data_IF_820657624449
#
_entry.id   IF_820657624449
#
_cell.length_a   1.000
_cell.length_b   1.000
_cell.length_c   1.000
_cell.angle_alpha   90.00
_cell.angle_beta   90.00
_cell.angle_gamma   90.00
#
_symmetry.space_group_name_H-M   'P 1'
#
loop_
_entity.id
_entity.type
_entity.pdbx_description
1 polymer ?
#
# COMPACT_ATOMS: atom_id res chain seq x y z
N UNK A 1 2.39 50.10 -4.95
CA UNK A 1 1.21 49.46 -5.35
C UNK A 1 0.54 50.13 -6.08
N UNK A 2 0.42 50.42 -7.37
CA UNK A 2 0.05 51.65 -7.99
C UNK A 2 -1.04 51.06 -9.46
N UNK A 3 -1.11 49.38 -9.06
CA UNK A 3 -1.95 48.88 -10.68
C UNK A 3 -3.16 48.99 -10.15
N UNK A 4 -3.60 49.26 -9.20
CA UNK A 4 -5.53 49.12 -8.71
C UNK A 4 -6.06 50.81 -8.61
N UNK A 5 -5.06 51.71 -8.78
CA UNK A 5 -5.66 53.13 -8.79
C UNK A 5 -5.52 53.35 -10.74
N UNK A 6 -6.87 53.89 -10.92
CA UNK A 6 -6.80 54.82 -12.39
C UNK A 6 -6.24 56.33 -12.25
N UNK A 7 -6.02 57.18 -12.57
CA UNK A 7 -5.56 58.18 -13.14
C UNK A 7 -6.18 59.01 -12.30
N UNK A 8 -7.54 59.06 -11.76
CA UNK A 8 -8.43 59.81 -11.13
C UNK A 8 -8.33 59.33 -9.66
N UNK A 9 -7.68 58.43 -9.09
CA UNK A 9 -7.45 57.75 -7.82
C UNK A 9 -9.05 56.55 -7.56
N UNK A 10 -9.99 56.52 -8.02
CA UNK A 10 -10.75 55.45 -8.16
C UNK A 10 -10.20 53.91 -8.26
N UNK A 11 -10.74 53.26 -7.66
CA UNK A 11 -10.59 51.88 -7.97
C UNK A 11 -11.14 51.64 -9.02
N UNK A 12 -10.61 51.31 -10.14
CA UNK A 12 -11.43 50.45 -11.51
C UNK A 12 -11.71 49.38 -11.55
N UNK A 13 -13.33 49.10 -11.13
CA UNK A 13 -13.76 47.86 -11.23
C UNK A 13 -13.41 47.17 -12.47
N UNK A 14 -13.11 47.19 -13.97
CA UNK A 14 -12.10 46.23 -15.16
C UNK A 14 -11.01 45.96 -14.56
N UNK A 15 -10.17 46.44 -13.72
CA UNK A 15 -8.66 46.29 -13.33
C UNK A 15 -9.07 45.38 -12.26
N UNK A 16 -9.94 45.09 -11.72
CA UNK A 16 -9.84 44.47 -10.22
C UNK A 16 -10.80 43.22 -10.56
N UNK A 17 -11.64 43.29 -12.04
CA UNK A 17 -12.44 42.57 -12.67
C UNK A 17 -11.28 41.30 -13.34
N UNK A 18 -10.10 42.13 -14.00
CA UNK A 18 -9.05 41.35 -14.72
C UNK A 18 -8.42 40.27 -13.74
N UNK A 19 -8.31 40.90 -12.79
CA UNK A 19 -7.21 40.27 -11.19
C UNK A 19 -7.86 39.36 -10.86
N UNK A 20 -9.43 39.36 -10.45
CA UNK A 20 -10.10 38.26 -10.14
C UNK A 20 -10.04 36.90 -10.85
N UNK A 21 -10.15 37.72 -12.33
CA UNK A 21 -10.06 36.63 -13.38
C UNK A 21 -8.60 35.42 -13.51
N UNK A 22 -7.48 36.53 -13.69
CA UNK A 22 -6.01 36.15 -13.46
C UNK A 22 -6.10 35.02 -11.95
N UNK A 23 -6.63 35.54 -10.69
CA UNK A 23 -6.12 34.49 -9.97
C UNK A 23 -6.80 33.44 -9.77
N UNK A 24 -8.72 33.55 -10.20
CA UNK A 24 -9.32 32.48 -10.32
C UNK A 24 -8.63 31.66 -11.51
N UNK A 25 -8.78 32.13 -12.66
CA UNK A 25 -7.89 31.08 -13.65
C UNK A 25 -6.21 30.36 -12.94
N UNK A 26 -5.39 30.62 -12.04
CA UNK A 26 -4.45 30.39 -11.50
C UNK A 26 -4.94 29.09 -10.51
N UNK A 27 -5.72 29.45 -9.75
CA UNK A 27 -6.50 28.37 -8.90
C UNK A 27 -7.36 26.99 -9.60
N UNK A 28 -8.13 27.45 -10.99
CA UNK A 28 -8.49 26.73 -11.50
C UNK A 28 -7.22 25.34 -11.99
N UNK A 29 -6.17 26.28 -12.86
CA UNK A 29 -5.07 24.77 -13.46
C UNK A 29 -4.48 24.29 -12.09
N UNK A 30 -4.21 25.25 -10.84
CA UNK A 30 -3.73 24.69 -9.95
C UNK A 30 -4.37 23.17 -9.57
N UNK A 31 -5.66 23.57 -9.53
CA UNK A 31 -6.54 22.03 -8.81
C UNK A 31 -6.16 21.17 -9.89
N UNK A 32 -6.01 21.40 -11.71
CA UNK A 32 -6.52 20.18 -12.73
C UNK A 32 -4.91 19.70 -12.58
N UNK A 33 -3.83 20.44 -12.57
CA UNK A 33 -2.14 19.61 -12.22
C UNK A 33 -2.43 19.02 -10.85
N UNK A 34 -3.50 19.23 -9.76
CA UNK A 34 -2.62 18.72 -8.82
C UNK A 34 -3.75 17.16 -8.92
N UNK A 35 -4.93 17.33 -9.13
CA UNK A 35 -5.45 15.90 -9.56
C UNK A 35 -5.14 14.79 -10.72
N UNK A 36 -4.27 15.29 -11.67
CA UNK A 36 -3.34 14.65 -12.43
C UNK A 36 -2.35 13.66 -11.81
N UNK A 37 -1.47 14.67 -10.90
CA UNK A 37 -0.85 14.16 -10.00
C UNK A 37 -1.02 12.89 -9.51
N UNK A 38 -2.23 13.30 -8.45
CA UNK A 38 -3.31 12.22 -7.96
C UNK A 38 -3.40 11.24 -8.91
N UNK A 39 -4.16 11.03 -9.86
CA UNK A 39 -4.07 9.95 -10.70
C UNK A 39 -3.30 9.37 -10.94
N UNK A 40 -2.13 10.34 -11.86
CA UNK A 40 -0.71 9.39 -12.10
C UNK A 40 0.08 8.25 -11.06
N UNK A 41 0.21 8.96 -9.47
CA UNK A 41 0.56 8.35 -8.38
C UNK A 41 0.14 6.95 -8.72
N UNK A 42 -1.29 6.94 -9.14
CA UNK A 42 -2.26 5.54 -8.66
C UNK A 42 -2.19 4.93 -9.86
N UNK A 43 -1.49 5.20 -11.00
CA UNK A 43 -0.64 4.37 -12.15
C UNK A 43 0.19 3.66 -12.37
N UNK A 44 0.80 3.29 -11.20
CA UNK A 44 1.83 2.38 -10.40
C UNK A 44 1.59 1.49 -9.25
N UNK A 45 2.23 0.52 -9.24
CA UNK A 45 2.13 -0.03 -8.31
C UNK A 45 2.08 0.14 -6.57
N UNK A 46 1.43 -0.43 -6.00
CA UNK A 46 1.86 0.78 -4.27
C UNK A 46 2.80 0.07 -4.06
N UNK A 47 4.11 1.31 -3.36
CA UNK A 47 5.47 0.41 -3.13
C UNK A 47 5.36 0.43 -1.66
N UNK A 48 5.64 -0.93 -1.09
CA UNK A 48 5.36 -0.86 0.56
C UNK A 48 7.00 -1.28 1.09
N UNK A 49 8.04 -0.85 1.50
CA UNK A 49 8.83 -1.34 2.46
C UNK A 49 9.19 -2.44 2.70
N UNK A 50 9.69 -3.71 2.24
CA UNK A 50 10.22 -4.67 1.91
C UNK A 50 10.80 -5.05 3.98
N UNK A 51 10.87 -5.77 4.25
CA UNK A 51 10.87 -6.39 5.58
C UNK A 51 12.46 -5.89 5.34
N UNK A 52 13.25 -5.86 6.23
CA UNK A 52 14.47 -5.97 6.26
C UNK A 52 15.13 -6.92 6.15
N UNK A 53 16.35 -7.46 5.19
CA UNK A 53 17.65 -8.68 4.90
C UNK A 53 16.50 -9.70 4.37
N UNK A 54 14.80 -8.45 4.26
CA UNK A 54 14.47 -9.93 2.87
C UNK A 54 15.24 -10.31 1.68
N UNK A 55 15.09 -11.09 0.80
CA UNK A 55 15.94 -11.39 -0.34
C UNK A 55 14.92 -11.52 -2.00
N UNK A 56 15.06 -11.43 -2.54
CA UNK A 56 14.23 -11.20 -3.85
C UNK A 56 14.35 -12.63 -4.44
N UNK A 57 13.14 -13.31 -4.31
CA UNK A 57 13.32 -14.83 -4.84
C UNK A 57 12.53 -15.14 -5.95
N UNK A 58 11.75 -14.06 -6.54
CA UNK A 58 11.19 -14.45 -7.83
C UNK A 58 10.24 -13.14 -7.95
N UNK A 59 9.71 -12.68 -9.38
CA UNK A 59 8.26 -12.07 -9.80
C UNK A 59 7.99 -12.73 -10.60
N UNK A 60 6.32 -12.67 -10.76
CA UNK A 60 5.10 -13.23 -11.50
C UNK A 60 4.07 -11.96 -11.66
N UNK A 61 4.61 -11.39 -13.16
CA UNK A 61 3.77 -10.31 -13.90
C UNK A 61 2.66 -11.22 -14.22
N UNK A 62 1.26 -10.33 -13.75
CA UNK A 62 0.22 -10.99 -14.30
C UNK A 62 -0.62 -9.92 -15.34
N UNK A 63 -0.45 -9.90 -16.06
CA UNK A 63 -0.80 -8.64 -17.18
C UNK A 63 0.01 -7.10 -16.54
N UNK A 64 -0.90 -6.20 -17.19
CA UNK A 64 -0.53 -4.42 -17.25
C UNK A 64 -0.47 -4.24 -15.94
N UNK A 65 -0.94 -4.52 -15.27
CA UNK A 65 -1.43 -3.70 -14.05
C UNK A 65 -1.75 -5.24 -13.08
N UNK A 66 -1.35 -5.92 -12.46
CA UNK A 66 -1.03 -6.52 -11.97
C UNK A 66 0.14 -7.66 -11.68
N UNK A 67 1.24 -7.64 -10.23
CA UNK A 67 2.15 -8.48 -10.13
C UNK A 67 2.46 -9.39 -9.40
N UNK A 68 2.89 -10.38 -8.86
CA UNK A 68 3.28 -10.89 -7.51
C UNK A 68 4.77 -10.55 -7.31
N UNK A 69 5.48 -10.39 -6.40
CA UNK A 69 6.32 -10.48 -5.35
C UNK A 69 6.51 -11.04 -4.43
N UNK A 70 8.10 -12.20 -4.61
CA UNK A 70 8.12 -12.88 -3.76
C UNK A 70 9.43 -13.02 -2.74
N UNK A 71 9.51 -13.19 -1.44
CA UNK A 71 11.05 -12.53 -0.89
C UNK A 71 10.99 -13.71 0.08
N UNK A 72 12.40 -13.71 0.42
CA UNK A 72 12.16 -14.78 1.08
C UNK A 72 13.38 -14.37 2.59
N UNK A 73 13.08 -14.61 3.86
CA UNK A 73 13.46 -14.18 4.86
C UNK A 73 14.66 -15.08 5.90
N UNK A 74 15.49 -15.25 5.80
CA UNK A 74 16.26 -16.64 6.88
C UNK A 74 16.30 -16.30 8.32
N UNK A 75 16.17 -17.16 9.14
CA UNK A 75 15.92 -17.50 10.28
C UNK A 75 14.92 -16.53 11.19
N UNK A 76 14.08 -16.27 10.44
CA UNK A 76 12.94 -15.03 11.24
C UNK A 76 11.79 -15.67 11.15
N UNK A 77 10.74 -15.53 12.23
CA UNK A 77 9.62 -16.29 12.24
C UNK A 77 8.81 -15.35 12.23
N UNK A 78 7.66 -16.48 11.30
CA UNK A 78 6.35 -15.24 10.77
C UNK A 78 5.65 -14.23 11.45
N UNK A 79 5.79 -14.38 13.19
CA UNK A 79 5.26 -13.26 13.41
C UNK A 79 5.97 -11.87 13.72
N UNK A 80 7.50 -11.93 13.68
CA UNK A 80 8.01 -10.75 13.92
C UNK A 80 7.88 -9.95 12.39
N UNK A 81 7.93 -10.67 11.33
CA UNK A 81 7.52 -10.08 9.86
C UNK A 81 6.38 -9.23 9.84
N UNK A 82 5.33 -10.21 10.47
CA UNK A 82 3.74 -9.62 10.96
C UNK A 82 4.37 -8.10 11.56
N UNK A 83 4.60 -8.28 12.50
CA UNK A 83 4.96 -7.03 13.47
C UNK A 83 5.11 -5.89 12.70
N UNK A 84 6.09 -6.09 12.29
CA UNK A 84 6.73 -5.02 11.04
C UNK A 84 6.01 -4.50 10.00
N UNK A 85 4.85 -5.33 9.60
CA UNK A 85 4.03 -4.77 8.37
C UNK A 85 2.60 -4.26 9.40
N UNK A 86 2.51 -4.45 10.63
CA UNK A 86 1.43 -3.71 11.46
C UNK A 86 1.88 -2.59 11.59
N UNK A 87 3.35 -2.23 11.63
CA UNK A 87 3.54 -1.19 11.72
C UNK A 87 3.51 -0.17 10.41
N UNK A 88 3.91 -0.98 9.67
CA UNK A 88 3.86 0.00 8.09
C UNK A 88 1.99 -0.07 8.21
N UNK A 89 1.50 -0.77 8.41
CA UNK A 89 -0.02 -0.43 8.08
C UNK A 89 -0.27 0.84 8.66
N UNK A 90 -0.13 0.79 9.88
CA UNK A 90 -0.30 1.89 11.46
C UNK A 90 0.33 3.36 10.55
N UNK A 91 1.65 3.44 10.30
CA UNK A 91 2.12 4.14 9.14
C UNK A 91 1.33 4.70 8.03
N UNK A 92 1.32 4.05 7.49
CA UNK A 92 0.38 4.08 5.78
C UNK A 92 -0.94 4.49 6.47
N UNK A 93 -1.81 4.38 7.05
CA UNK A 93 -3.10 5.03 7.43
C UNK A 93 -2.77 6.17 8.40
N UNK A 94 -1.57 6.80 9.01
CA UNK A 94 -1.79 7.96 9.05
C UNK A 94 -2.17 7.63 10.83
N UNK A 95 -1.66 6.25 11.39
CA UNK A 95 -1.98 6.27 13.07
C UNK A 95 -0.67 6.04 13.44
N UNK A 96 -0.35 7.01 13.93
CA UNK A 96 0.83 7.17 14.80
C UNK A 96 -0.06 6.58 16.66
N UNK A 97 0.75 6.22 17.24
CA UNK A 97 -0.22 5.82 18.50
C UNK A 97 -0.54 7.21 19.85
N UNK A 98 0.52 8.23 19.26
CA UNK A 98 -0.32 9.26 19.73
C UNK A 98 -0.73 10.54 19.12
N UNK A 99 -1.62 10.09 18.28
CA UNK A 99 -2.42 10.64 17.95
C UNK A 99 -4.16 10.51 17.72
N UNK A 100 -4.53 9.62 18.16
CA UNK A 100 -6.05 9.35 18.74
C UNK A 100 -5.92 8.64 20.06
N UNK A 101 -6.93 9.46 20.50
CA UNK A 101 -7.21 9.82 22.20
C UNK A 101 -8.50 8.47 22.17
N UNK A 102 -7.99 7.35 22.44
CA UNK A 102 -8.73 6.27 22.83
C UNK A 102 -10.13 5.41 21.98
N UNK A 103 -9.95 5.21 20.38
CA UNK A 103 -11.06 4.97 19.62
C UNK A 103 -10.26 3.48 19.15
N UNK A 104 -10.68 2.13 18.90
CA UNK A 104 -9.60 1.31 18.46
C UNK A 104 -10.16 0.92 16.97
N UNK A 105 -8.96 0.56 16.54
CA UNK A 105 -8.21 1.02 14.57
C UNK A 105 -9.32 0.25 13.84
N UNK A 106 -9.60 -0.95 14.92
CA UNK A 106 -11.09 -1.69 13.64
C UNK A 106 -12.13 -1.02 13.36
N UNK A 107 -12.75 0.29 14.11
CA UNK A 107 -13.81 0.74 13.70
C UNK A 107 -13.97 1.73 12.73
N UNK A 108 -12.28 2.73 12.70
CA UNK A 108 -12.62 3.67 11.51
C UNK A 108 -11.86 3.31 10.39
N UNK A 109 -10.60 1.93 10.02
CA UNK A 109 -10.58 1.71 8.95
C UNK A 109 -10.78 0.22 8.87
N UNK A 110 -11.79 -0.49 7.44
CA UNK A 110 -12.16 -1.82 7.75
C UNK A 110 -10.25 -2.53 6.76
N UNK A 111 -9.74 -3.21 7.90
CA UNK A 111 -8.88 -4.15 7.08
C UNK A 111 -6.98 -3.01 7.96
N UNK A 112 -7.40 -2.25 8.92
CA UNK A 112 -5.98 -1.71 9.16
C UNK A 112 -4.88 -2.94 10.40
N UNK A 113 -5.24 -3.86 10.02
CA UNK A 113 -4.92 -5.15 10.81
C UNK A 113 -4.22 -6.30 9.68
N UNK A 114 -3.16 -7.31 10.34
CA UNK A 114 -2.61 -7.96 9.54
C UNK A 114 -3.56 -9.46 10.22
N UNK A 115 -4.38 -10.06 9.58
CA UNK A 115 -5.34 -11.05 9.48
C UNK A 115 -4.60 -12.08 9.04
N UNK A 116 -4.57 -13.49 10.68
CA UNK A 116 -4.26 -14.96 10.29
C UNK A 116 -5.50 -15.41 9.77
N UNK A 117 -4.90 -16.44 8.41
CA UNK A 117 -5.73 -17.56 7.91
C UNK A 117 -4.99 -19.00 8.31
N UNK A 118 -5.73 -20.52 8.95
CA UNK A 118 -6.74 -20.24 9.82
C UNK A 118 -6.35 -19.32 10.78
N UNK A 119 -7.93 -19.18 11.62
CA UNK A 119 -7.30 -17.87 13.00
C UNK A 119 -6.57 -18.85 14.03
N UNK A 120 -6.48 -19.83 14.02
CA UNK A 120 -5.61 -20.35 15.08
C UNK A 120 -5.31 -21.82 14.56
N UNK A 121 -4.33 -22.85 14.84
CA UNK A 121 -3.95 -23.72 14.05
C UNK A 121 -3.30 -23.56 12.94
N UNK A 122 -3.47 -25.21 12.05
CA UNK A 122 -2.68 -25.20 10.71
C UNK A 122 -3.81 -25.13 9.73
N UNK A 123 -4.17 -24.62 8.41
CA UNK A 123 -4.90 -25.55 7.43
C UNK A 123 -5.02 -27.12 7.18
N UNK A 124 -6.47 -27.29 7.07
CA UNK A 124 -6.83 -28.68 7.45
C UNK A 124 -6.42 -29.74 6.27
N UNK A 125 -5.70 -29.23 5.28
CA UNK A 125 -4.89 -30.24 4.14
C UNK A 125 -3.11 -29.46 4.77
N UNK A 126 -3.24 -29.16 5.53
CA UNK A 126 -1.70 -29.09 6.20
C UNK A 126 -0.96 -30.21 6.29
N UNK A 127 -0.37 -30.99 5.93
CA UNK A 127 1.01 -32.19 6.34
C UNK A 127 2.16 -31.62 5.87
N UNK A 128 3.18 -31.95 6.97
CA UNK A 128 4.56 -31.75 6.80
C UNK A 128 5.25 -32.32 5.38
N UNK A 129 6.17 -31.94 4.95
CA UNK A 129 6.52 -32.08 3.43
C UNK A 129 5.59 -32.24 2.17
N UNK A 130 4.41 -32.02 2.39
CA UNK A 130 3.34 -31.78 1.03
C UNK A 130 3.50 -30.31 0.11
N UNK A 131 4.83 -29.58 1.09
CA UNK A 131 4.42 -28.48 0.49
C UNK A 131 3.42 -26.88 0.22
N UNK A 132 2.66 -27.37 1.38
CA UNK A 132 1.29 -26.33 1.84
C UNK A 132 2.21 -25.96 2.97
N UNK A 133 1.86 -24.53 3.34
CA UNK A 133 2.04 -23.73 4.39
C UNK A 133 0.99 -24.60 5.45
N UNK A 134 1.64 -24.15 6.51
CA UNK A 134 1.25 -24.38 7.72
C UNK A 134 -0.01 -23.58 8.05
N UNK A 135 0.16 -22.45 7.86
CA UNK A 135 -0.68 -20.58 8.26
C UNK A 135 -0.23 -19.79 7.40
N UNK A 136 -0.68 -18.38 6.79
CA UNK A 136 -0.19 -17.41 6.84
C UNK A 136 -0.94 -16.60 7.21
N UNK A 137 -0.43 -14.99 7.54
CA UNK A 137 -0.99 -14.20 7.49
C UNK A 137 -1.04 -13.05 6.33
N UNK A 138 -2.15 -12.41 6.17
CA UNK A 138 -2.82 -11.58 5.16
C UNK A 138 -2.53 -9.77 5.84
N UNK A 139 -1.73 -8.92 5.44
CA UNK A 139 -1.68 -7.40 5.60
C UNK A 139 -2.54 -6.78 4.02
N UNK A 140 -3.39 -5.70 4.30
CA UNK A 140 -3.96 -5.29 2.72
C UNK A 140 -3.73 -3.74 3.62
N UNK A 141 -3.26 -3.33 2.14
CA UNK A 141 -2.34 -1.90 2.26
C UNK A 141 -3.17 -1.39 0.96
N UNK A 142 -4.52 -0.87 1.00
CA UNK A 142 -5.40 -0.41 0.42
C UNK A 142 -5.40 1.52 -0.38
N UNK A 143 -5.22 2.14 -1.32
CA UNK A 143 -5.42 3.58 -1.76
C UNK A 143 -6.52 3.96 -2.52
N UNK A 144 -7.36 2.40 -2.90
CA UNK A 144 -7.96 2.83 -3.64
C UNK A 144 -9.08 4.11 -3.95
N UNK A 145 -9.99 4.67 -4.61
CA UNK A 145 -10.70 6.01 -4.58
C UNK A 145 -11.45 6.25 -5.79
N UNK A 146 -12.55 6.04 -5.66
CA UNK A 146 -13.51 6.69 -6.98
C UNK A 146 -13.61 5.88 -7.99
N UNK A 147 -13.40 4.80 -7.87
CA UNK A 147 -13.66 3.91 -9.27
C UNK A 147 -11.54 3.78 -9.24
N UNK A 148 -10.56 4.32 -8.93
CA UNK A 148 -9.26 3.75 -9.35
C UNK A 148 -8.73 2.73 -8.20
N UNK A 149 -8.38 1.81 -8.06
CA UNK A 149 -7.94 0.20 -7.88
C UNK A 149 -6.32 1.01 -7.57
N UNK A 150 -5.97 0.49 -6.38
CA UNK A 150 -4.55 0.55 -6.39
C UNK A 150 -4.10 -0.31 -4.89
N UNK A 151 -3.90 -1.77 -4.72
CA UNK A 151 -3.87 -2.22 -3.47
C UNK A 151 -2.58 -3.15 -3.83
N UNK A 152 -1.98 -3.72 -2.53
CA UNK A 152 -1.11 -4.36 -2.55
C UNK A 152 -1.28 -5.08 -0.98
N UNK A 153 -1.44 -6.75 -1.07
CA UNK A 153 -2.07 -7.55 -0.49
C UNK A 153 -0.35 -7.97 0.08
N UNK A 154 -0.25 -7.74 1.30
CA UNK A 154 1.52 -8.63 1.95
C UNK A 154 0.89 -10.40 2.89
N UNK A 155 1.58 -11.23 1.66
CA UNK A 155 0.67 -11.99 2.38
C UNK A 155 2.48 -12.87 2.89
N UNK A 156 2.49 -13.58 4.31
CA UNK A 156 3.49 -13.87 5.10
C UNK A 156 2.97 -15.37 5.91
N UNK A 157 4.23 -16.52 5.45
CA UNK A 157 3.80 -17.13 5.84
C UNK A 157 5.41 -18.11 6.28
N UNK A 158 5.23 -19.49 7.30
CA UNK A 158 6.18 -20.18 7.01
C UNK A 158 6.69 -20.56 6.03
N UNK A 159 8.26 -20.88 5.94
CA UNK A 159 8.86 -22.04 4.89
C UNK A 159 7.87 -22.82 5.10
N UNK A 160 8.33 -23.54 3.67
CA UNK A 160 7.43 -25.07 3.61
C UNK A 160 8.84 -26.00 2.83
N UNK A 161 8.59 -27.17 3.63
CA UNK A 161 9.27 -28.37 3.29
C UNK A 161 8.31 -28.71 2.23
N UNK A 162 8.85 -29.51 0.99
CA UNK A 162 8.52 -30.12 -0.32
C UNK A 162 9.46 -31.25 -0.24
N UNK A 163 8.81 -32.27 0.32
CA UNK A 163 9.52 -33.46 0.06
C UNK A 163 8.33 -34.18 -1.20
N UNK A 164 7.94 -33.83 -1.62
CA UNK A 164 6.40 -34.16 -2.57
C UNK A 164 7.45 -34.18 -4.35
N UNK A 165 8.13 -33.10 -4.42
CA UNK A 165 8.16 -32.54 -5.47
C UNK A 165 9.60 -32.11 -5.76
N UNK A 166 10.85 -32.71 -6.61
CA UNK A 166 12.36 -32.63 -6.25
C UNK A 166 12.38 -31.62 -6.74
N UNK A 167 11.63 -31.01 -7.79
CA UNK A 167 12.13 -29.51 -8.28
C UNK A 167 11.83 -28.69 -7.81
N UNK A 168 10.72 -28.32 -6.80
CA UNK A 168 10.39 -27.53 -5.63
C UNK A 168 11.36 -27.02 -4.73
N UNK A 169 11.40 -26.12 -4.64
CA UNK A 169 12.76 -24.58 -3.51
C UNK A 169 12.43 -25.13 -1.97
N UNK A 170 13.28 -26.05 -1.34
CA UNK A 170 12.62 -26.31 -0.03
C UNK A 170 12.69 -25.19 0.71
N UNK A 171 12.08 -24.28 1.75
CA UNK A 171 11.72 -22.73 1.81
C UNK A 171 11.89 -23.01 3.60
N UNK A 172 12.23 -24.17 4.05
CA UNK A 172 11.92 -25.01 5.34
C UNK A 172 13.41 -23.83 6.38
N UNK A 173 12.74 -23.39 7.82
CA UNK A 173 13.35 -22.21 8.30
C UNK A 173 13.45 -21.30 8.11
N UNK A 174 12.80 -20.53 6.80
CA UNK A 174 12.73 -19.67 6.56
C UNK A 174 11.13 -18.35 6.65
N UNK A 175 11.15 -17.66 6.81
CA UNK A 175 9.82 -16.88 5.86
C UNK A 175 9.45 -16.60 4.65
N UNK A 176 8.36 -16.60 4.26
CA UNK A 176 8.29 -16.63 2.76
C UNK A 176 7.18 -15.62 2.66
N UNK A 177 7.43 -14.09 1.82
CA UNK A 177 6.90 -12.94 1.93
C UNK A 177 5.96 -12.94 -0.06
N UNK A 178 5.05 -12.97 0.19
CA UNK A 178 4.31 -12.51 -1.12
C UNK A 178 3.48 -11.44 -1.94
N UNK A 179 4.32 -10.45 -2.00
CA UNK A 179 3.22 -9.09 -2.78
C UNK A 179 2.63 -9.01 -3.68
N UNK A 180 0.97 -9.27 -3.73
CA UNK A 180 0.26 -9.30 -4.70
C UNK A 180 -0.41 -7.72 -4.80
N UNK A 181 0.58 -7.14 -5.94
CA UNK A 181 0.15 -6.10 -6.33
C UNK A 181 -0.74 -5.59 -7.43
N UNK A 182 -1.86 -4.63 -7.23
CA UNK A 182 -3.04 -4.59 -8.29
C UNK A 182 -2.87 -3.10 -8.43
N UNK A 183 -3.19 -2.84 -9.46
CA UNK A 183 -3.47 -1.04 -9.63
C UNK A 183 -3.85 -0.96 -11.27
N UNK A 184 -4.68 0.51 -11.28
CA UNK A 184 -5.16 0.31 -12.59
C UNK A 184 -3.88 1.34 -13.66
N UNK A 185 -4.32 1.00 -15.06
CA UNK A 185 -3.11 1.37 -16.20
C UNK A 185 -3.57 2.44 -16.09
#
# INVERSE_FOLDING_TARGET
MSFLLGSDGKISVLRVSLLAIAVGGLFIVGAIISIQIDVASRRAPLDIEVYPGATPWGEQSRGRSQRSLYFQIPDTEPEVVVEYYQQKLNEFYGTTPENERGKPLSQQIPNAECVRLPREGNFSDYEPGNGLPAYQYTCIFDRSYSDILQVTEVIIQPGVRNDSDPNATNTEGMTVVEYRQQWEP
#
